data_IF_714344647417
#
_entry.id   IF_714344647417
#
_cell.length_a   1.000
_cell.length_b   1.000
_cell.length_c   1.000
_cell.angle_alpha   90.00
_cell.angle_beta   90.00
_cell.angle_gamma   90.00
#
_symmetry.space_group_name_H-M   'P 1'
#
loop_
_entity.id
_entity.type
_entity.pdbx_description
1 polymer ?
#
# COMPACT_ATOMS: atom_id res chain seq x y z
N UNK A 1 -55.92 28.17 48.59
CA UNK A 1 -55.21 27.23 47.35
C UNK A 1 -54.81 27.52 45.75
N UNK A 2 -53.66 26.95 45.49
CA UNK A 2 -53.40 27.21 44.11
C UNK A 2 -52.47 28.86 43.55
N UNK A 3 -51.49 29.39 44.35
CA UNK A 3 -50.43 30.19 43.68
C UNK A 3 -49.33 29.86 43.76
N UNK A 4 -49.02 28.80 43.47
CA UNK A 4 -47.24 28.06 43.89
C UNK A 4 -46.89 27.51 42.65
N UNK A 5 -47.78 26.93 41.86
CA UNK A 5 -47.07 25.73 40.29
C UNK A 5 -46.47 26.42 39.47
N UNK A 6 -46.67 27.76 39.16
CA UNK A 6 -46.70 28.28 37.93
C UNK A 6 -44.66 28.72 38.09
N UNK A 7 -44.56 29.13 39.41
CA UNK A 7 -43.30 29.60 39.68
C UNK A 7 -42.32 28.48 39.63
N UNK A 8 -42.53 27.22 40.68
CA UNK A 8 -41.89 25.89 40.65
C UNK A 8 -41.81 25.68 38.85
N UNK A 9 -42.79 25.81 37.85
CA UNK A 9 -42.36 25.23 36.58
C UNK A 9 -41.38 26.24 36.14
N UNK A 10 -41.76 26.97 36.14
CA UNK A 10 -40.51 28.21 35.45
C UNK A 10 -38.98 28.31 35.85
N UNK A 11 -38.83 28.12 37.27
CA UNK A 11 -37.45 27.55 37.90
C UNK A 11 -37.07 25.88 37.27
N UNK A 12 -38.03 25.28 37.08
CA UNK A 12 -37.64 24.06 36.64
C UNK A 12 -37.01 23.82 34.99
N UNK A 13 -37.98 24.93 34.33
CA UNK A 13 -37.85 25.29 33.15
C UNK A 13 -36.08 25.58 32.98
N UNK A 14 -35.76 26.55 33.50
CA UNK A 14 -34.62 27.88 33.81
C UNK A 14 -33.18 26.52 34.08
N UNK A 15 -33.44 25.73 34.56
CA UNK A 15 -32.08 24.49 34.91
C UNK A 15 -32.32 23.30 34.00
N UNK A 16 -33.21 23.61 33.20
CA UNK A 16 -33.52 22.43 32.09
C UNK A 16 -32.25 22.97 30.87
N UNK A 17 -32.13 24.26 30.79
CA UNK A 17 -31.80 24.97 29.80
C UNK A 17 -29.94 25.16 29.99
N UNK A 18 -28.90 24.66 30.99
CA UNK A 18 -27.88 24.67 31.18
C UNK A 18 -27.11 23.38 31.80
N UNK A 19 -27.66 22.37 30.53
CA UNK A 19 -26.93 21.46 31.19
C UNK A 19 -25.50 21.71 29.79
N UNK A 20 -24.10 21.73 29.50
CA UNK A 20 -23.44 21.88 28.89
C UNK A 20 -22.83 21.08 28.06
N UNK A 21 -23.62 21.14 26.88
CA UNK A 21 -22.82 19.80 26.03
C UNK A 21 -21.60 19.52 25.93
N UNK A 22 -21.02 18.82 26.97
CA UNK A 22 -19.75 17.98 26.78
C UNK A 22 -21.12 16.07 26.81
N UNK A 23 -21.24 16.07 25.33
CA UNK A 23 -21.57 15.12 24.73
C UNK A 23 -19.62 14.56 23.91
N UNK A 24 -19.13 14.43 24.89
CA UNK A 24 -18.18 13.77 24.05
C UNK A 24 -18.66 12.32 23.26
N UNK A 25 -18.64 13.19 22.04
CA UNK A 25 -18.54 11.64 21.15
C UNK A 25 -17.46 10.84 21.72
N UNK A 26 -18.33 10.22 22.15
CA UNK A 26 -16.91 8.95 22.00
C UNK A 26 -17.41 7.82 21.06
N UNK A 27 -17.52 8.13 20.28
CA UNK A 27 -16.73 7.35 18.70
C UNK A 27 -15.64 6.69 19.47
N UNK A 28 -15.48 5.66 19.90
CA UNK A 28 -14.46 4.46 20.08
C UNK A 28 -14.31 3.35 18.83
N UNK A 29 -15.46 3.79 17.87
CA UNK A 29 -15.36 3.20 16.75
C UNK A 29 -14.04 3.98 15.74
N UNK A 30 -12.98 3.69 16.16
CA UNK A 30 -11.71 3.67 15.01
C UNK A 30 -11.77 4.17 13.44
N UNK A 31 -11.92 5.82 13.77
CA UNK A 31 -11.97 5.64 11.92
C UNK A 31 -10.84 6.37 11.43
N UNK A 32 -9.91 6.20 12.17
CA UNK A 32 -8.49 6.33 12.11
C UNK A 32 -7.37 4.87 12.28
N UNK A 33 -8.07 3.57 12.74
CA UNK A 33 -7.68 2.93 12.80
C UNK A 33 -7.09 1.59 11.95
N UNK A 34 -7.53 1.87 10.42
CA UNK A 34 -7.22 0.88 9.26
C UNK A 34 -6.07 1.05 8.81
N UNK A 35 -5.82 2.75 8.61
CA UNK A 35 -4.22 3.16 8.13
C UNK A 35 -3.06 3.24 9.11
N UNK A 36 -3.64 2.68 10.63
CA UNK A 36 -2.63 2.55 11.22
C UNK A 36 -2.01 1.20 11.43
N UNK A 37 -2.21 0.49 10.35
CA UNK A 37 -2.02 -1.00 10.45
C UNK A 37 -0.75 -1.38 9.72
N UNK A 38 -0.18 -2.50 10.09
CA UNK A 38 1.21 -3.08 9.37
C UNK A 38 0.13 -3.67 7.99
N UNK A 39 0.56 -3.40 6.85
CA UNK A 39 -0.34 -4.61 6.08
C UNK A 39 0.61 -5.55 6.04
N UNK A 40 0.22 -6.96 6.15
CA UNK A 40 1.18 -8.44 5.51
C UNK A 40 0.56 -9.02 4.73
N UNK A 41 1.60 -8.90 3.53
CA UNK A 41 0.76 -9.79 2.57
C UNK A 41 1.20 -11.41 2.54
N UNK A 42 0.77 -12.33 1.86
CA UNK A 42 0.89 -13.48 2.32
C UNK A 42 1.42 -14.59 0.70
N UNK A 43 2.60 -15.61 1.03
CA UNK A 43 3.23 -15.78 -0.39
C UNK A 43 3.40 -17.30 0.38
N UNK A 44 3.35 -18.55 -0.05
CA UNK A 44 3.42 -19.73 -0.49
C UNK A 44 4.45 -20.16 -1.77
N UNK A 45 6.13 -20.29 -1.47
CA UNK A 45 6.90 -20.75 -3.28
C UNK A 45 5.70 -22.15 -3.09
N UNK A 46 5.53 -22.26 -4.55
CA UNK A 46 5.50 -22.98 -5.28
C UNK A 46 7.19 -24.74 -5.19
N UNK A 47 8.15 -24.07 -5.47
CA UNK A 47 9.39 -24.68 -5.50
C UNK A 47 9.82 -25.08 -4.10
N UNK A 48 9.55 -24.70 -2.88
CA UNK A 48 10.46 -24.81 -1.62
C UNK A 48 10.13 -26.00 -0.86
N UNK A 49 8.81 -26.92 -0.71
CA UNK A 49 8.20 -27.46 -0.25
C UNK A 49 7.51 -28.83 -0.63
N UNK A 50 7.71 -29.18 -1.98
CA UNK A 50 7.07 -30.61 -2.53
C UNK A 50 5.85 -30.16 -2.44
N UNK A 51 4.82 -29.38 -1.94
CA UNK A 51 3.38 -28.93 -1.58
C UNK A 51 2.64 -28.76 -3.13
N UNK A 52 1.83 -29.95 -3.25
CA UNK A 52 1.04 -29.73 -4.04
C UNK A 52 0.49 -28.60 -4.40
N UNK A 53 -0.39 -28.33 -5.88
CA UNK A 53 -1.07 -26.93 -5.88
C UNK A 53 -2.36 -26.47 -4.89
N UNK A 54 -3.11 -27.91 -4.94
CA UNK A 54 -4.16 -27.62 -4.19
C UNK A 54 -3.88 -27.62 -2.37
N UNK A 55 -3.03 -28.05 -2.28
CA UNK A 55 -2.60 -27.79 -0.73
C UNK A 55 -2.00 -26.56 -0.17
N UNK A 56 -1.02 -26.21 -1.20
CA UNK A 56 -0.44 -24.66 -1.29
C UNK A 56 -1.59 -23.99 -1.01
N UNK A 57 -2.46 -23.23 -2.30
CA UNK A 57 -3.70 -22.47 -2.53
C UNK A 57 -4.46 -22.74 -0.58
N UNK A 58 -4.69 -24.26 0.18
CA UNK A 58 -5.28 -23.80 0.98
C UNK A 58 -4.46 -23.70 2.26
N UNK A 59 -2.97 -23.98 2.15
CA UNK A 59 -2.12 -22.92 3.09
C UNK A 59 -2.10 -21.64 3.05
N UNK A 60 -2.13 -21.23 1.68
CA UNK A 60 -2.17 -19.75 1.51
C UNK A 60 -2.89 -19.08 2.04
N UNK A 61 -4.40 -19.44 2.15
CA UNK A 61 -5.73 -19.33 2.03
C UNK A 61 -6.02 -19.02 3.82
N UNK A 62 -5.15 -19.89 4.46
CA UNK A 62 -5.53 -19.97 6.15
C UNK A 62 -4.65 -19.18 6.66
N UNK A 63 -3.21 -18.81 6.09
CA UNK A 63 -2.61 -17.78 6.53
C UNK A 63 -2.88 -16.22 5.74
N UNK A 64 -3.79 -16.46 4.93
CA UNK A 64 -4.50 -14.81 4.45
C UNK A 64 -5.57 -14.41 5.58
N UNK A 65 -6.24 -15.34 5.80
CA UNK A 65 -7.01 -15.76 7.34
C UNK A 65 -6.66 -15.44 8.47
N UNK A 66 -5.53 -16.20 8.80
CA UNK A 66 -5.08 -15.68 10.14
C UNK A 66 -4.35 -14.56 10.13
N UNK A 67 -3.70 -13.73 8.93
CA UNK A 67 -3.21 -11.83 9.04
C UNK A 67 -4.74 -10.99 9.29
N UNK A 68 -5.60 -11.53 8.71
CA UNK A 68 -6.83 -10.70 8.22
C UNK A 68 -7.44 -10.89 9.92
N UNK A 69 -7.85 -12.08 10.18
CA UNK A 69 -8.59 -11.91 11.41
C UNK A 69 -7.21 -11.53 12.89
N UNK A 70 -6.38 -11.02 12.69
CA UNK A 70 -5.45 -10.47 13.77
C UNK A 70 -5.28 -9.01 13.07
N UNK A 71 -5.95 -8.65 11.89
CA UNK A 71 -5.97 -7.20 11.58
C UNK A 71 -4.56 -6.57 10.91
N UNK A 72 -3.99 -7.87 10.06
CA UNK A 72 -2.68 -7.20 9.18
C UNK A 72 -3.26 -7.39 7.72
N UNK A 73 -4.28 -7.83 7.75
CA UNK A 73 -5.04 -8.36 6.68
C UNK A 73 -5.27 -6.98 5.70
N UNK A 74 -4.42 -7.06 4.65
CA UNK A 74 -4.65 -5.94 3.48
C UNK A 74 -3.60 -5.30 2.59
N UNK A 75 -3.70 -4.64 1.34
CA UNK A 75 -3.13 -4.41 0.22
C UNK A 75 -3.04 -2.73 0.66
N UNK A 76 -1.48 -3.10 1.61
CA UNK A 76 -0.30 -2.23 2.14
C UNK A 76 -0.05 -0.86 1.22
N UNK A 77 -0.16 0.35 1.21
CA UNK A 77 0.86 0.92 0.10
C UNK A 77 1.78 0.47 -0.75
N UNK A 78 2.77 -0.38 -0.05
CA UNK A 78 3.77 -1.60 -0.56
C UNK A 78 4.30 -2.92 0.32
N UNK A 79 4.02 -4.04 0.15
CA UNK A 79 3.77 -5.13 0.80
C UNK A 79 5.35 -5.49 0.90
N UNK A 80 6.25 -4.50 1.88
CA UNK A 80 7.44 -4.61 2.63
C UNK A 80 7.58 -6.43 3.02
N UNK A 81 6.43 -6.49 4.01
CA UNK A 81 6.74 -7.82 5.02
C UNK A 81 5.65 -8.71 4.52
N UNK A 82 5.99 -10.17 4.53
CA UNK A 82 5.30 -11.40 4.20
C UNK A 82 4.99 -12.06 4.99
N UNK A 83 4.17 -12.76 5.23
CA UNK A 83 4.04 -14.08 5.79
C UNK A 83 3.78 -15.07 4.75
N UNK A 84 5.10 -16.24 4.82
CA UNK A 84 5.55 -17.65 4.51
C UNK A 84 5.61 -18.75 4.61
N UNK A 85 5.45 -19.65 4.20
CA UNK A 85 5.63 -21.18 5.21
C UNK A 85 6.30 -21.70 3.87
N UNK A 86 6.51 -23.25 5.04
CA UNK A 86 7.07 -24.00 4.00
C UNK A 86 6.41 -25.56 5.23
N UNK A 87 6.17 -26.41 4.81
CA UNK A 87 5.97 -28.03 5.13
C UNK A 87 7.51 -28.85 4.66
N UNK A 88 7.34 -29.35 5.66
CA UNK A 88 8.62 -30.63 5.84
C UNK A 88 7.83 -31.94 6.06
N UNK A 89 8.65 -32.86 5.41
CA UNK A 89 7.81 -34.21 5.75
C UNK A 89 8.68 -34.66 7.05
N UNK A 90 8.49 -35.02 8.37
CA UNK A 90 8.71 -35.85 9.42
C UNK A 90 8.83 -37.41 9.09
N UNK A 91 7.42 -37.82 8.90
CA UNK A 91 7.53 -39.14 8.62
C UNK A 91 6.44 -39.37 7.57
N UNK A 92 7.23 -40.35 6.69
CA UNK A 92 5.75 -41.08 5.78
C UNK A 92 5.79 -42.67 5.87
N UNK A 93 4.46 -42.85 6.01
CA UNK A 93 4.42 -44.40 5.78
C UNK A 93 2.99 -44.84 5.17
N UNK A 94 2.97 -46.19 4.87
CA UNK A 94 2.26 -46.90 3.96
C UNK A 94 1.53 -47.59 4.82
N UNK A 95 0.09 -47.30 4.80
CA UNK A 95 -0.90 -47.83 5.95
C UNK A 95 -1.48 -49.29 5.13
N UNK A 96 -1.07 -50.37 6.09
CA UNK A 96 -1.80 -51.47 5.47
C UNK A 96 -3.10 -51.77 5.40
N UNK A 97 -4.41 -50.63 5.01
CA UNK A 97 -5.10 -50.77 4.70
C UNK A 97 -5.90 -51.03 3.32
N UNK A 98 -7.13 -51.51 2.87
CA UNK A 98 -7.44 -51.64 1.45
C UNK A 98 -8.35 -50.28 1.10
N UNK A 99 -8.19 -49.46 0.15
CA UNK A 99 -7.00 -49.33 -0.15
C UNK A 99 -5.69 -48.82 0.36
N UNK A 100 -4.77 -49.06 0.27
CA UNK A 100 -3.45 -48.73 1.32
C UNK A 100 -3.52 -47.16 0.41
N UNK A 101 -2.92 -46.38 1.74
CA UNK A 101 -3.18 -45.04 2.63
C UNK A 101 -1.60 -44.32 2.60
N UNK A 102 -1.22 -43.62 1.90
CA UNK A 102 0.11 -42.67 2.20
C UNK A 102 0.12 -41.54 3.47
N UNK A 103 0.46 -42.05 4.34
CA UNK A 103 0.48 -41.40 5.67
C UNK A 103 1.60 -40.40 6.38
N UNK A 104 1.28 -39.08 6.23
CA UNK A 104 3.02 -38.34 6.84
C UNK A 104 2.30 -37.42 7.87
N UNK A 105 3.43 -37.37 8.66
CA UNK A 105 3.56 -36.16 9.62
C UNK A 105 4.40 -35.29 9.00
N UNK A 106 3.57 -34.07 8.84
CA UNK A 106 4.47 -32.46 8.51
C UNK A 106 5.16 -31.61 9.89
N UNK A 107 5.89 -31.05 9.87
CA UNK A 107 6.63 -30.08 10.48
C UNK A 107 6.24 -28.41 9.32
N UNK A 108 5.30 -27.59 9.71
CA UNK A 108 4.89 -26.33 8.88
C UNK A 108 5.63 -25.29 9.77
N UNK A 109 6.67 -24.58 9.14
CA UNK A 109 7.11 -23.66 9.78
C UNK A 109 6.43 -22.76 8.73
N UNK A 110 6.25 -21.34 9.63
CA UNK A 110 5.43 -20.31 9.11
C UNK A 110 6.56 -19.00 9.69
N UNK A 111 7.25 -18.12 8.60
CA UNK A 111 7.95 -16.56 8.75
C UNK A 111 7.26 -15.56 8.17
N UNK A 112 7.45 -14.80 8.98
CA UNK A 112 7.46 -13.42 8.65
C UNK A 112 8.40 -12.59 8.23
N UNK A 113 8.75 -11.89 7.37
CA UNK A 113 9.78 -11.54 6.78
C UNK A 113 10.22 -10.51 5.77
N UNK A 114 11.01 -9.95 5.98
CA UNK A 114 11.34 -8.41 5.30
C UNK A 114 12.03 -8.65 4.43
N UNK A 115 11.52 -8.55 2.53
CA UNK A 115 11.85 -9.07 1.45
C UNK A 115 12.59 -7.97 0.86
N UNK A 116 12.50 -6.62 1.61
CA UNK A 116 13.14 -5.66 0.94
C UNK A 116 15.22 -5.86 1.40
N UNK A 117 15.75 -5.97 2.52
CA UNK A 117 16.27 -6.42 3.47
C UNK A 117 16.65 -7.67 3.80
N UNK A 118 15.78 -8.78 3.27
CA UNK A 118 15.78 -9.94 3.83
C UNK A 118 16.23 -10.56 4.97
N UNK A 119 15.35 -10.29 5.61
CA UNK A 119 15.29 -9.84 7.35
C UNK A 119 14.16 -11.59 7.40
N UNK A 120 14.46 -12.29 8.51
CA UNK A 120 13.10 -13.23 9.00
C UNK A 120 13.34 -12.80 10.29
N UNK A 121 12.04 -11.76 10.52
CA UNK A 121 11.87 -10.81 11.41
C UNK A 121 11.09 -11.52 12.26
N UNK A 122 9.93 -12.99 12.34
CA UNK A 122 9.22 -13.97 13.36
C UNK A 122 9.29 -15.19 12.75
N UNK A 123 9.20 -16.43 13.70
CA UNK A 123 9.22 -17.78 13.44
C UNK A 123 8.27 -18.15 14.15
N UNK A 124 7.47 -19.11 13.82
CA UNK A 124 6.54 -20.29 14.51
C UNK A 124 6.62 -21.64 13.72
N UNK A 125 6.30 -22.83 14.57
CA UNK A 125 6.28 -23.85 13.98
C UNK A 125 5.15 -24.80 14.35
N UNK A 126 4.50 -26.06 13.80
CA UNK A 126 3.52 -26.74 14.36
C UNK A 126 3.87 -28.39 13.35
N UNK A 127 3.29 -29.00 14.13
CA UNK A 127 3.14 -30.53 13.44
C UNK A 127 1.68 -30.74 13.16
N UNK A 128 1.42 -31.16 11.80
CA UNK A 128 0.26 -31.65 11.29
C UNK A 128 0.27 -32.97 10.61
N UNK A 129 -0.89 -33.78 10.46
CA UNK A 129 -1.08 -35.38 10.09
C UNK A 129 -2.04 -35.37 9.28
N UNK A 130 -1.51 -36.01 8.27
CA UNK A 130 -2.59 -35.93 6.88
C UNK A 130 -2.38 -37.54 6.38
N UNK A 131 -3.33 -37.84 5.74
CA UNK A 131 -3.36 -40.03 5.34
C UNK A 131 -4.36 -39.85 3.66
N UNK A 132 -3.66 -40.19 2.67
CA UNK A 132 -4.41 -40.21 1.44
C UNK A 132 -3.92 -41.31 1.00
N UNK A 133 -4.62 -41.36 -0.39
CA UNK A 133 -4.36 -42.63 -1.36
C UNK A 133 -3.70 -42.08 -2.32
N UNK A 134 -3.20 -40.50 -2.19
CA UNK A 134 -1.64 -39.90 -3.06
C UNK A 134 -1.29 -38.92 -2.05
N UNK A 135 -0.20 -38.87 -2.41
CA UNK A 135 0.51 -37.22 -1.94
C UNK A 135 -0.48 -36.03 -1.59
N UNK A 136 -1.22 -35.50 -2.78
CA UNK A 136 -1.74 -34.21 -2.70
C UNK A 136 -3.38 -34.82 -1.79
N UNK A 137 -3.68 -35.82 -1.44
CA UNK A 137 -4.97 -36.07 -0.44
C UNK A 137 -4.06 -35.84 0.61
N UNK A 138 -2.95 -36.68 1.66
CA UNK A 138 -2.77 -36.68 2.31
C UNK A 138 -2.04 -35.27 2.76
N UNK A 139 -2.19 -34.29 1.74
CA UNK A 139 -1.40 -32.84 2.30
C UNK A 139 -2.42 -31.82 2.61
N UNK A 140 -3.53 -32.28 2.11
CA UNK A 140 -4.76 -31.47 1.90
C UNK A 140 -5.30 -31.69 3.41
N UNK A 141 -5.37 -33.36 3.93
CA UNK A 141 -6.09 -33.87 4.79
C UNK A 141 -5.29 -33.45 6.29
N UNK A 142 -4.04 -33.53 5.52
CA UNK A 142 -3.23 -32.74 6.87
C UNK A 142 -3.25 -31.28 7.11
N UNK A 143 -3.67 -30.45 6.45
CA UNK A 143 -3.89 -29.01 6.30
C UNK A 143 -5.52 -28.50 6.81
N UNK A 144 -6.36 -29.23 6.31
CA UNK A 144 -7.72 -29.11 6.51
C UNK A 144 -8.06 -29.06 8.09
N UNK A 145 -7.48 -29.73 8.82
CA UNK A 145 -7.93 -29.42 10.35
C UNK A 145 -7.03 -28.33 11.21
N UNK A 146 -6.02 -27.85 10.28
CA UNK A 146 -4.92 -26.94 11.05
C UNK A 146 -5.83 -25.42 11.31
N UNK A 147 -5.72 -24.78 12.59
CA UNK A 147 -6.41 -23.87 13.04
C UNK A 147 -5.11 -22.55 13.39
N UNK A 148 -5.24 -22.07 12.24
CA UNK A 148 -3.91 -20.54 12.48
C UNK A 148 -4.61 -19.92 13.63
N UNK A 149 -5.71 -19.54 13.82
CA UNK A 149 -6.08 -19.06 14.63
C UNK A 149 -6.40 -19.24 16.55
N UNK A 150 -4.46 -19.84 16.28
CA UNK A 150 -4.06 -20.05 17.89
C UNK A 150 -3.33 -18.85 18.53
N UNK A 151 -2.82 -19.48 19.69
CA UNK A 151 -2.23 -18.41 20.47
C UNK A 151 -0.77 -18.54 20.09
N UNK A 152 0.14 -19.48 19.41
CA UNK A 152 1.44 -19.49 18.78
C UNK A 152 1.33 -18.31 17.81
N UNK A 153 0.68 -18.88 16.83
CA UNK A 153 0.29 -17.94 15.60
C UNK A 153 0.06 -16.51 15.98
N UNK A 154 -0.73 -16.02 16.80
CA UNK A 154 -0.69 -14.65 17.49
C UNK A 154 0.34 -14.12 18.00
N UNK A 155 1.21 -14.53 18.61
CA UNK A 155 2.64 -14.40 19.34
C UNK A 155 3.30 -14.61 18.67
N UNK A 156 3.71 -14.99 17.38
CA UNK A 156 4.03 -14.89 15.94
C UNK A 156 4.22 -13.57 15.30
N UNK A 157 3.09 -13.42 15.04
CA UNK A 157 2.48 -11.58 14.02
C UNK A 157 2.92 -10.80 15.15
N UNK A 158 2.09 -10.95 16.68
CA UNK A 158 2.54 -9.67 17.13
C UNK A 158 4.15 -9.53 17.58
N UNK A 159 5.23 -10.96 17.66
CA UNK A 159 6.41 -10.16 17.71
C UNK A 159 6.97 -9.70 16.27
N UNK A 160 6.43 -10.40 15.34
CA UNK A 160 6.59 -9.49 14.04
C UNK A 160 6.31 -8.37 13.82
N UNK A 161 4.93 -7.85 14.21
CA UNK A 161 4.46 -6.53 14.10
C UNK A 161 5.25 -5.90 15.00
N UNK A 162 5.98 -6.33 16.71
CA UNK A 162 6.98 -5.59 17.41
C UNK A 162 8.57 -5.28 16.29
N UNK A 163 8.72 -6.21 15.79
CA UNK A 163 10.31 -5.81 15.20
C UNK A 163 10.29 -4.98 14.28
N UNK A 164 9.26 -4.96 13.01
CA UNK A 164 8.68 -3.87 12.13
C UNK A 164 9.14 -2.44 12.67
N UNK A 165 8.05 -2.24 13.71
CA UNK A 165 8.39 -1.01 14.54
C UNK A 165 9.35 -0.43 14.75
N UNK A 166 10.42 -2.23 15.93
CA UNK A 166 11.56 -1.54 16.50
C UNK A 166 12.43 -1.37 14.96
N UNK A 167 12.42 -1.52 13.58
CA UNK A 167 12.91 -1.65 12.88
C UNK A 167 13.33 0.32 12.24
N UNK A 168 11.91 0.25 12.08
CA UNK A 168 11.42 1.80 11.39
C UNK A 168 12.03 3.14 12.92
N UNK A 169 11.57 2.79 13.93
CA UNK A 169 12.18 3.53 15.44
C UNK A 169 13.58 3.51 14.92
N UNK A 170 14.41 2.46 14.66
CA UNK A 170 15.72 2.67 15.01
C UNK A 170 17.02 2.69 13.32
N UNK A 171 16.29 2.64 12.02
CA UNK A 171 16.48 2.54 11.29
C UNK A 171 16.34 3.87 9.94
N UNK A 172 15.17 4.48 11.01
CA UNK A 172 14.35 5.69 10.28
C UNK A 172 15.37 6.72 9.11
N UNK A 173 16.33 7.44 9.61
CA UNK A 173 17.11 8.26 9.31
C UNK A 173 18.14 7.52 8.12
N UNK A 174 18.45 5.80 8.19
CA UNK A 174 18.79 5.47 6.73
C UNK A 174 17.51 5.21 5.52
N UNK A 175 16.35 4.98 6.33
CA UNK A 175 15.32 4.68 5.54
C UNK A 175 15.01 6.32 4.56
N UNK A 176 15.11 7.39 5.15
CA UNK A 176 15.21 8.86 4.76
C UNK A 176 16.42 8.96 3.65
N UNK A 177 17.17 8.73 4.25
CA UNK A 177 18.66 8.93 3.32
C UNK A 177 18.55 7.99 1.99
N UNK A 178 17.74 6.86 1.68
CA UNK A 178 18.13 6.00 0.36
C UNK A 178 17.02 6.48 -0.31
N UNK A 179 15.85 7.14 0.27
CA UNK A 179 15.06 7.50 -0.36
C UNK A 179 15.62 8.58 -1.53
N UNK A 180 16.39 10.10 0.01
CA UNK A 180 17.43 10.93 -0.57
C UNK A 180 17.64 10.46 -2.02
N UNK A 181 18.56 9.45 -1.85
CA UNK A 181 19.41 8.95 -2.51
C UNK A 181 18.74 8.20 -3.60
N UNK A 182 17.78 7.63 -3.62
CA UNK A 182 16.88 7.23 -5.22
C UNK A 182 16.33 8.74 -5.54
N UNK A 183 16.11 9.60 -5.20
CA UNK A 183 15.37 11.32 -5.52
C UNK A 183 16.69 11.56 -6.51
N UNK A 184 18.25 11.65 -5.60
CA UNK A 184 19.12 11.84 -6.45
C UNK A 184 19.39 11.30 -7.87
N UNK A 185 18.72 10.06 -8.21
CA UNK A 185 19.47 9.45 -9.46
C UNK A 185 17.63 9.51 -10.26
N UNK A 186 16.81 10.47 -9.63
CA UNK A 186 15.53 10.64 -10.46
C UNK A 186 14.64 9.07 -10.40
N UNK A 187 14.91 8.51 -9.70
CA UNK A 187 14.30 7.62 -9.54
C UNK A 187 12.74 7.93 -8.23
N UNK A 188 11.96 9.00 -8.13
CA UNK A 188 10.99 9.26 -8.03
C UNK A 188 10.03 8.71 -7.26
N UNK A 189 9.37 7.76 -8.12
CA UNK A 189 8.10 7.05 -7.87
C UNK A 189 9.09 5.82 -6.86
N UNK A 190 10.23 5.57 -6.84
CA UNK A 190 10.57 4.58 -5.79
C UNK A 190 10.77 5.16 -4.08
N UNK A 191 11.74 6.37 -4.61
CA UNK A 191 11.66 7.17 -3.53
C UNK A 191 10.66 7.41 -2.57
N UNK A 192 9.93 8.01 -3.49
CA UNK A 192 8.43 7.99 -2.46
C UNK A 192 7.44 7.07 -2.27
N UNK A 193 7.88 5.81 -2.93
CA UNK A 193 7.23 4.66 -2.34
C UNK A 193 7.99 4.00 -1.42
N UNK A 194 9.38 4.45 -0.98
CA UNK A 194 9.96 3.67 -0.21
C UNK A 194 9.46 4.67 1.57
N UNK A 195 9.23 5.92 1.02
CA UNK A 195 8.21 7.00 2.10
C UNK A 195 7.23 6.83 2.66
N UNK A 196 6.46 6.51 1.85
CA UNK A 196 5.23 6.17 1.91
C UNK A 196 4.86 5.10 2.28
N UNK A 197 5.78 3.83 2.33
CA UNK A 197 5.73 2.52 2.80
C UNK A 197 6.24 1.92 4.27
N UNK A 198 6.29 3.37 4.76
CA UNK A 198 6.57 3.47 6.40
C UNK A 198 5.27 3.19 7.28
N UNK A 199 5.00 2.34 7.84
CA UNK A 199 3.62 2.24 8.64
C UNK A 199 3.30 3.90 9.45
N UNK A 200 2.33 4.10 9.74
CA UNK A 200 1.77 5.28 10.66
C UNK A 200 2.12 4.74 11.82
N UNK A 201 1.90 3.65 12.69
CA UNK A 201 1.94 3.19 13.71
C UNK A 201 3.61 2.98 14.54
N UNK A 202 4.47 3.26 13.43
CA UNK A 202 5.65 3.98 13.20
C UNK A 202 6.13 5.68 13.42
N UNK A 203 4.84 6.38 14.35
CA UNK A 203 4.65 7.75 14.04
C UNK A 203 5.53 8.55 13.88
N UNK A 204 6.86 8.45 14.79
CA UNK A 204 7.96 9.28 14.49
C UNK A 204 8.65 9.29 13.13
N UNK A 205 8.91 8.07 12.81
CA UNK A 205 9.33 8.18 11.17
C UNK A 205 8.69 8.19 10.20
N UNK A 206 7.15 7.77 10.67
CA UNK A 206 6.35 7.91 9.68
C UNK A 206 6.01 10.35 9.10
N UNK A 207 5.74 10.78 10.73
CA UNK A 207 6.31 11.87 9.94
C UNK A 207 6.87 12.76 9.34
N UNK A 208 8.22 12.15 9.62
CA UNK A 208 9.83 12.56 9.41
C UNK A 208 9.71 12.00 7.32
N UNK A 209 9.58 11.11 7.24
CA UNK A 209 8.72 10.89 6.10
C UNK A 209 8.14 11.49 4.74
N UNK A 210 7.07 11.66 5.85
CA UNK A 210 5.59 12.70 4.91
C UNK A 210 6.49 14.34 4.78
N UNK A 211 7.38 14.59 6.00
CA UNK A 211 8.19 16.16 5.44
C UNK A 211 9.44 15.66 4.47
N UNK A 212 9.78 14.92 4.31
CA UNK A 212 10.55 14.39 2.95
C UNK A 212 10.26 14.39 2.04
N UNK A 213 9.02 13.68 1.78
CA UNK A 213 7.92 13.45 0.25
C UNK A 213 7.58 14.59 -0.04
N UNK A 214 7.18 15.43 0.38
CA UNK A 214 6.79 16.74 -0.53
C UNK A 214 8.15 17.52 -1.21
N UNK A 215 9.41 17.66 -0.77
CA UNK A 215 10.74 18.21 -1.33
C UNK A 215 10.67 17.37 -2.73
N UNK A 216 10.78 16.17 -2.68
CA UNK A 216 11.09 14.87 -3.63
C UNK A 216 9.52 14.89 -4.78
N UNK A 217 8.70 14.66 -4.31
CA UNK A 217 7.29 15.19 -5.30
C UNK A 217 7.53 16.14 -6.25
N UNK A 218 7.70 17.72 -5.07
CA UNK A 218 8.30 18.83 -5.87
C UNK A 218 9.52 18.36 -6.94
N UNK A 219 10.42 17.93 -6.72
CA UNK A 219 11.37 17.82 -8.03
C UNK A 219 11.04 16.54 -9.18
N UNK A 220 10.03 15.57 -8.53
CA UNK A 220 9.47 14.75 -9.97
C UNK A 220 8.66 15.74 -10.60
N UNK A 221 7.97 16.49 -10.25
CA UNK A 221 6.62 16.61 -10.88
C UNK A 221 7.68 17.97 -11.76
N UNK A 222 8.92 18.67 -11.29
CA UNK A 222 9.54 19.68 -12.15
C UNK A 222 9.93 19.02 -12.89
N UNK A 223 10.43 18.13 -12.67
CA UNK A 223 11.27 17.01 -14.19
C UNK A 223 10.57 16.65 -14.88
N UNK A 224 9.21 16.13 -14.60
CA UNK A 224 8.08 15.66 -15.37
C UNK A 224 8.01 16.91 -16.31
N UNK A 225 7.35 17.89 -15.70
CA UNK A 225 6.99 19.05 -16.31
C UNK A 225 7.72 19.40 -17.40
N UNK A 226 9.67 19.25 -17.38
CA UNK A 226 10.59 19.78 -18.08
C UNK A 226 10.48 18.78 -19.64
N UNK A 227 10.52 17.62 -19.39
CA UNK A 227 10.20 16.56 -20.16
C UNK A 227 9.47 16.45 -20.80
N UNK A 228 8.03 16.75 -20.76
CA UNK A 228 6.97 17.48 -20.94
C UNK A 228 6.54 18.28 -22.35
N UNK A 229 7.64 19.21 -21.76
CA UNK A 229 7.26 20.34 -22.46
C UNK A 229 8.37 20.31 -23.80
N UNK A 230 9.52 19.45 -23.41
CA UNK A 230 10.50 19.54 -24.71
C UNK A 230 9.70 18.58 -25.46
N UNK A 231 9.33 17.20 -25.42
CA UNK A 231 8.03 16.50 -25.69
C UNK A 231 7.41 17.44 -26.92
N UNK A 232 6.70 18.31 -26.10
CA UNK A 232 5.41 18.50 -26.96
C UNK A 232 5.90 19.66 -27.42
N UNK A 233 7.36 20.62 -27.47
CA UNK A 233 7.82 21.23 -28.09
C UNK A 233 8.38 20.06 -29.73
N UNK A 234 9.15 19.19 -29.32
CA UNK A 234 9.37 18.35 -30.41
C UNK A 234 8.47 18.23 -31.13
N UNK A 235 7.33 17.76 -30.67
CA UNK A 235 6.23 16.59 -31.27
C UNK A 235 5.55 18.48 -32.22
N UNK A 236 5.25 19.82 -31.89
CA UNK A 236 4.93 20.92 -32.35
C UNK A 236 5.97 21.11 -33.36
N UNK A 237 7.49 21.57 -33.26
CA UNK A 237 8.22 21.56 -34.20
C UNK A 237 8.62 20.79 -35.79
N UNK A 238 7.82 19.43 -35.43
CA UNK A 238 7.59 18.32 -36.24
C UNK A 238 6.67 18.68 -37.43
N UNK A 239 5.70 19.18 -36.46
CA UNK A 239 4.45 19.51 -37.66
C UNK A 239 3.18 20.82 -37.24
N UNK A 240 3.91 22.03 -37.10
CA UNK A 240 3.79 23.27 -36.74
C UNK A 240 2.43 23.80 -37.44
N UNK A 241 1.37 22.82 -37.39
CA UNK A 241 -0.26 23.11 -37.46
C UNK A 241 -1.17 22.15 -36.58
N UNK A 242 -2.31 22.26 -36.98
CA UNK A 242 -3.61 22.28 -35.38
C UNK A 242 -3.53 20.98 -34.67
N UNK A 243 -2.85 19.32 -36.38
CA UNK A 243 -2.72 18.58 -35.52
C UNK A 243 -1.46 17.82 -34.96
N UNK A 244 -0.28 19.26 -35.12
CA UNK A 244 0.05 18.60 -34.10
C UNK A 244 0.45 19.57 -32.94
N UNK A 245 -0.45 20.58 -32.47
CA UNK A 245 -0.95 21.20 -31.88
C UNK A 245 -1.89 19.95 -30.81
N UNK A 246 -2.80 19.45 -31.46
CA UNK A 246 -3.38 18.85 -31.21
C UNK A 246 -2.55 17.28 -30.19
N UNK A 247 -1.44 17.02 -30.71
CA UNK A 247 -0.61 16.26 -29.72
C UNK A 247 0.17 16.74 -28.76
N UNK A 248 1.09 17.96 -29.27
CA UNK A 248 1.38 18.55 -27.99
C UNK A 248 0.64 18.97 -27.10
N UNK A 249 -0.80 19.20 -27.18
CA UNK A 249 -1.67 19.69 -26.13
C UNK A 249 -1.99 18.92 -24.95
N UNK A 250 -2.26 17.25 -25.78
CA UNK A 250 -2.25 16.41 -25.01
C UNK A 250 -0.89 15.52 -24.07
N UNK A 251 -0.27 15.82 -24.58
CA UNK A 251 1.07 15.56 -23.49
C UNK A 251 1.14 16.62 -22.58
N UNK A 252 1.16 18.26 -22.90
CA UNK A 252 1.14 19.21 -22.20
C UNK A 252 0.12 19.45 -20.63
N UNK A 253 -1.26 17.97 -21.23
CA UNK A 253 -2.44 18.65 -20.23
C UNK A 253 -2.22 17.82 -19.34
N UNK A 254 -0.96 16.92 -19.40
CA UNK A 254 -0.63 16.30 -18.16
C UNK A 254 0.06 16.59 -17.03
N UNK A 255 0.91 17.72 -17.38
CA UNK A 255 1.42 18.82 -16.60
C UNK A 255 1.33 19.07 -15.59
N UNK A 256 1.47 18.88 -14.17
CA UNK A 256 1.06 19.15 -12.84
C UNK A 256 0.86 20.75 -12.64
N UNK A 257 0.32 21.24 -12.53
CA UNK A 257 0.48 22.96 -12.32
C UNK A 257 0.96 23.74 -11.08
N UNK A 258 1.16 22.80 -10.30
CA UNK A 258 2.56 22.58 -9.24
C UNK A 258 3.75 23.00 -9.98
N UNK A 259 4.01 22.34 -10.55
CA UNK A 259 5.86 22.24 -11.40
C UNK A 259 5.98 23.76 -11.53
N UNK A 260 7.49 23.78 -11.26
CA UNK A 260 7.81 24.98 -11.28
C UNK A 260 7.80 25.70 -12.63
N UNK A 261 7.51 25.01 -13.74
CA UNK A 261 7.89 25.12 -15.44
C UNK A 261 6.49 25.17 -15.65
N UNK A 262 5.22 25.30 -14.90
CA UNK A 262 3.71 25.31 -15.65
C UNK A 262 3.61 26.49 -16.08
N UNK A 263 3.98 27.66 -16.21
CA UNK A 263 4.08 28.53 -16.87
C UNK A 263 4.78 28.47 -18.75
N UNK A 264 5.73 27.93 -18.08
CA UNK A 264 6.23 27.55 -19.87
C UNK A 264 5.56 26.15 -20.83
N UNK A 265 4.64 25.73 -20.38
CA UNK A 265 3.70 24.80 -20.85
C UNK A 265 2.53 25.40 -21.43
N UNK A 266 2.18 26.87 -20.32
CA UNK A 266 1.09 27.64 -20.53
C UNK A 266 1.51 28.36 -21.44
N UNK A 267 2.77 28.59 -21.48
CA UNK A 267 3.11 29.91 -22.98
C UNK A 267 3.45 28.95 -24.19
N UNK A 268 3.83 27.84 -24.15
CA UNK A 268 3.73 26.78 -25.34
C UNK A 268 2.59 27.16 -26.17
N UNK A 269 1.54 26.73 -25.14
CA UNK A 269 0.11 26.69 -25.44
C UNK A 269 -0.41 28.01 -26.12
N UNK A 270 -0.10 28.97 -25.70
CA UNK A 270 -0.57 30.00 -26.21
C UNK A 270 0.48 30.18 -27.51
N UNK A 271 1.56 30.22 -27.54
CA UNK A 271 1.93 30.25 -28.91
C UNK A 271 1.55 29.17 -30.60
N UNK A 272 1.11 27.90 -29.62
CA UNK A 272 0.35 27.00 -30.75
C UNK A 272 -1.34 27.18 -30.74
N UNK A 273 -1.75 28.11 -29.93
CA UNK A 273 -2.64 28.18 -30.44
C UNK A 273 -3.13 30.12 -31.25
N UNK A 274 -2.24 30.63 -31.16
CA UNK A 274 -2.02 31.92 -32.05
C UNK A 274 -1.46 31.75 -33.21
N UNK A 275 -0.69 30.69 -33.74
CA UNK A 275 -0.42 30.08 -34.56
C UNK A 275 -1.05 29.13 -35.58
N UNK A 276 -2.26 28.11 -35.07
CA UNK A 276 -3.30 27.85 -35.51
C UNK A 276 -4.08 28.60 -35.72
N UNK A 277 -4.54 29.25 -35.00
CA UNK A 277 -5.94 30.40 -35.39
C UNK A 277 -5.20 31.56 -36.58
N UNK A 278 -4.16 31.99 -36.51
CA UNK A 278 -3.33 32.55 -38.05
C UNK A 278 -3.71 31.83 -38.99
N UNK A 279 -3.31 30.53 -39.40
CA UNK A 279 -2.62 29.73 -40.63
C UNK A 279 -4.18 29.19 -40.47
N UNK A 280 -4.85 28.57 -39.81
CA UNK A 280 -6.17 27.83 -40.34
C UNK A 280 -7.27 28.67 -39.75
N UNK A 281 -7.44 29.32 -38.85
CA UNK A 281 -8.48 29.90 -38.51
C UNK A 281 -9.14 29.23 -37.94
N UNK A 282 -8.47 28.18 -37.46
CA UNK A 282 -9.71 27.01 -36.01
C UNK A 282 -8.97 27.82 -34.76
N UNK A 283 -10.08 27.70 -34.32
CA UNK A 283 -10.06 28.23 -32.73
C UNK A 283 -9.97 27.23 -31.76
N UNK A 284 -8.96 27.04 -30.55
CA UNK A 284 -8.30 26.04 -29.39
C UNK A 284 -8.67 27.05 -27.93
N UNK A 285 -9.65 27.75 -28.10
CA UNK A 285 -9.70 28.20 -27.02
C UNK A 285 -10.11 27.29 -25.71
N UNK A 286 -10.76 26.51 -25.79
CA UNK A 286 -11.55 25.38 -24.80
C UNK A 286 -10.01 24.28 -24.62
N UNK A 287 -8.91 24.56 -25.20
CA UNK A 287 -7.65 23.57 -24.69
C UNK A 287 -6.87 24.76 -23.58
N UNK A 288 -6.84 26.38 -24.27
CA UNK A 288 -6.40 26.81 -22.86
C UNK A 288 -7.06 26.89 -21.90
N UNK A 289 -8.45 27.17 -21.66
CA UNK A 289 -9.10 27.25 -20.67
C UNK A 289 -9.40 26.16 -19.92
N UNK A 290 -8.69 25.05 -20.18
CA UNK A 290 -8.47 23.43 -19.12
C UNK A 290 -7.58 23.65 -18.41
N UNK A 291 -6.79 24.68 -19.08
CA UNK A 291 -5.26 25.03 -17.92
C UNK A 291 -5.12 25.99 -17.09
N UNK A 292 -6.21 26.78 -17.91
CA UNK A 292 -6.33 27.62 -16.78
C UNK A 292 -7.39 27.84 -15.46
N UNK A 293 -8.08 26.31 -15.14
CA UNK A 293 -9.18 25.92 -13.87
C UNK A 293 -8.21 25.25 -13.23
N UNK A 294 -7.70 26.34 -11.86
CA UNK A 294 -6.94 25.27 -10.77
C UNK A 294 -8.05 25.19 -9.76
N UNK A 295 -8.25 24.18 -8.90
CA UNK A 295 -9.17 24.05 -7.84
C UNK A 295 -8.14 23.11 -7.10
N UNK A 296 -7.87 23.58 -5.64
CA UNK A 296 -7.55 22.93 -4.58
C UNK A 296 -6.19 21.69 -3.94
N UNK A 297 -5.05 22.67 -3.99
CA UNK A 297 -3.93 21.89 -4.60
C UNK A 297 -3.28 21.06 -2.89
N UNK A 298 -3.37 21.98 -2.01
CA UNK A 298 -3.31 20.88 -0.60
C UNK A 298 -3.40 19.51 -0.19
N UNK A 299 -4.79 19.38 -0.69
CA UNK A 299 -5.31 17.98 -0.23
C UNK A 299 -5.01 16.59 -1.14
N UNK A 300 -4.44 17.65 -2.24
CA UNK A 300 -4.65 16.49 -3.86
C UNK A 300 -3.57 16.05 -3.51
N UNK A 301 -2.06 17.34 -3.61
CA UNK A 301 -0.85 17.34 -2.78
C UNK A 301 -0.93 15.71 -2.72
N UNK A 302 -1.17 15.63 -0.92
CA UNK A 302 -1.27 14.53 -0.48
C UNK A 302 -1.38 13.13 -1.01
N UNK A 303 -2.63 13.63 -1.46
CA UNK A 303 -2.87 12.57 -2.61
C UNK A 303 -2.20 11.70 -3.47
N UNK A 304 -1.89 12.58 -3.84
CA UNK A 304 -0.87 12.38 -5.23
C UNK A 304 0.65 11.65 -4.88
N UNK A 305 0.85 12.28 -3.74
CA UNK A 305 2.11 11.71 -3.30
C UNK A 305 1.73 10.09 -3.28
N UNK A 306 1.09 10.05 -2.30
CA UNK A 306 0.69 8.28 -2.17
C UNK A 306 0.18 7.82 -3.39
N UNK A 307 -0.30 8.18 -4.34
CA UNK A 307 -1.19 7.67 -5.59
C UNK A 307 0.20 7.49 -6.41
N UNK A 308 1.23 7.87 -6.44
CA UNK A 308 2.73 7.41 -7.40
C UNK A 308 2.96 6.52 -6.65
N UNK A 309 3.17 6.66 -4.93
CA UNK A 309 3.93 5.68 -4.40
C UNK A 309 3.17 4.08 -4.71
N UNK A 310 1.73 4.24 -4.53
CA UNK A 310 1.04 3.32 -4.79
C UNK A 310 1.53 2.68 -5.82
N UNK A 311 1.08 3.58 -7.23
CA UNK A 311 1.10 3.00 -8.77
C UNK A 311 2.33 2.48 -8.58
N UNK A 312 3.93 2.43 -8.15
CA UNK A 312 4.83 1.88 -8.15
C UNK A 312 5.06 1.07 -7.05
N UNK A 313 4.54 0.54 -6.17
CA UNK A 313 3.97 -0.79 -5.98
C UNK A 313 3.52 -2.02 -5.81
N UNK A 314 2.22 -1.56 -6.70
CA UNK A 314 1.93 -2.72 -7.16
C UNK A 314 2.23 -3.26 -8.53
N UNK A 315 3.51 -2.35 -9.21
CA UNK A 315 4.18 -2.66 -10.46
C UNK A 315 5.34 -3.49 -9.86
N UNK A 316 5.35 -4.02 -8.44
CA UNK A 316 6.70 -4.13 -8.06
C UNK A 316 6.31 -5.51 -7.21
N UNK A 317 5.31 -6.06 -7.34
CA UNK A 317 4.52 -6.96 -6.14
C UNK A 317 5.34 -8.13 -6.21
N UNK A 318 5.86 -8.58 -4.70
CA UNK A 318 6.69 -9.96 -4.57
C UNK A 318 6.50 -11.12 -5.46
N UNK A 319 7.52 -11.18 -6.16
CA UNK A 319 7.50 -12.57 -7.16
C UNK A 319 8.21 -13.87 -6.04
N UNK A 320 7.56 -14.45 -6.41
CA UNK A 320 8.18 -16.38 -6.51
C UNK A 320 9.87 -15.91 -5.79
N UNK A 321 10.43 -15.68 -6.69
CA UNK A 321 11.87 -15.68 -6.54
C UNK A 321 12.47 -15.01 -5.03
N UNK A 322 11.77 -13.55 -5.18
CA UNK A 322 12.30 -12.92 -3.92
C UNK A 322 12.16 -13.34 -2.46
N UNK A 323 11.58 -14.30 -1.94
CA UNK A 323 11.45 -14.97 -1.38
C UNK A 323 11.83 -16.28 -1.06
N UNK A 324 12.41 -16.75 -1.80
CA UNK A 324 13.33 -18.41 -2.04
C UNK A 324 14.41 -17.58 -0.83
N UNK A 325 15.32 -16.94 -0.30
CA UNK A 325 16.42 -16.57 0.18
C UNK A 325 16.09 -16.92 2.05
N UNK A 326 14.56 -17.19 2.54
CA UNK A 326 14.01 -17.82 3.45
C UNK A 326 14.36 -19.12 3.99
N UNK A 327 14.48 -19.84 3.17
CA UNK A 327 14.25 -21.27 2.83
C UNK A 327 15.92 -22.33 2.61
N UNK A 328 16.73 -21.22 2.94
CA UNK A 328 18.01 -21.51 2.29
C UNK A 328 18.78 -21.81 3.69
#
# INVERSE_FOLDING_TARGET
MVKNKTEIMKKLLFFLLIIPSLAFAQNDLGYADDMARIALDVIVPDQVADIPDHARSLLESKLMQAVTDHGMGGEGVSPRFLVTAKMEILTKDVTPTVPPMQAFTFEVYLYLVDFVDKNVLSTTTFTTKGAGTNANRAYVSALRPVNLNNSNVKRFLDEGKRKIIEYYNTRCDFVIARSQALASQKMYPEAIATLSGIPEVCKDCYMRAIDAIGPIYQEYIDHDCQMMVAVASAVWAAEPNSNGAAKAGAVLSQIDPDSRCYGNAQNLIGQMATKVLRDEQRDWDFVVKAFESEVALESMRIRAFRDVGVAWGENQQPTYNQVLWVFR
#
